data_IF_532467978260
#
_entry.id   IF_532467978260
#
_cell.length_a   1.000
_cell.length_b   1.000
_cell.length_c   1.000
_cell.angle_alpha   90.00
_cell.angle_beta   90.00
_cell.angle_gamma   90.00
#
_symmetry.space_group_name_H-M   'P 1'
#
loop_
_entity.id
_entity.type
_entity.pdbx_description
1 polymer ?
#
# COMPACT_ATOMS: atom_id res chain seq x y z
N UNK A 1 11.42 23.05 -9.89
CA UNK A 1 11.42 21.50 -10.22
C UNK A 1 12.33 20.97 -8.64
N UNK A 2 13.76 21.52 -8.69
CA UNK A 2 14.21 21.32 -7.16
C UNK A 2 13.58 21.36 -5.92
N UNK A 3 12.62 22.22 -5.53
CA UNK A 3 11.63 22.08 -4.38
C UNK A 3 10.79 21.16 -4.52
N UNK A 4 10.16 20.61 -5.63
CA UNK A 4 8.90 19.46 -5.94
C UNK A 4 10.50 18.41 -5.58
N UNK A 5 11.39 17.84 -5.97
CA UNK A 5 12.74 17.14 -6.05
C UNK A 5 12.39 16.70 -3.97
N UNK A 6 13.28 18.18 -3.55
CA UNK A 6 13.37 18.11 -2.13
C UNK A 6 12.09 17.91 -1.04
N UNK A 7 10.79 17.91 -1.64
CA UNK A 7 9.46 17.42 -0.89
C UNK A 7 9.45 15.88 -0.76
N UNK A 8 10.03 15.54 -2.22
CA UNK A 8 9.77 14.01 -2.19
C UNK A 8 10.70 13.11 -1.86
N UNK A 9 12.15 14.06 -1.63
CA UNK A 9 13.90 12.72 -1.03
C UNK A 9 13.47 13.15 0.37
N UNK A 10 12.43 14.20 0.83
CA UNK A 10 12.48 14.17 2.35
C UNK A 10 11.05 13.72 2.88
N UNK A 11 10.64 12.86 2.10
CA UNK A 11 9.09 11.95 2.16
C UNK A 11 9.79 10.65 2.71
N UNK A 12 9.53 9.82 3.77
CA UNK A 12 9.86 8.60 4.12
C UNK A 12 9.43 7.76 3.13
N UNK A 13 8.15 8.04 2.64
CA UNK A 13 7.79 6.93 1.76
C UNK A 13 8.34 6.91 0.20
N UNK A 14 8.30 8.32 0.00
CA UNK A 14 9.12 8.63 -1.73
C UNK A 14 10.83 7.74 -1.80
N UNK A 15 11.47 8.13 -0.12
CA UNK A 15 12.37 7.39 -0.33
C UNK A 15 12.31 5.78 -0.21
N UNK A 16 11.47 4.98 0.46
CA UNK A 16 11.44 3.90 0.30
C UNK A 16 11.27 3.25 -1.15
N UNK A 17 10.23 4.29 -1.80
CA UNK A 17 10.16 3.31 -3.17
C UNK A 17 10.93 4.14 -4.07
N UNK A 18 11.95 4.77 -3.89
CA UNK A 18 13.76 4.91 -4.66
C UNK A 18 14.01 4.25 -4.20
N UNK A 19 14.69 3.76 -3.04
CA UNK A 19 15.47 2.15 -2.83
C UNK A 19 14.68 1.12 -3.42
N UNK A 20 13.35 0.76 -3.56
CA UNK A 20 12.62 -0.17 -3.92
C UNK A 20 12.91 -0.33 -5.69
N UNK A 21 12.91 1.05 -6.45
CA UNK A 21 13.35 1.28 -7.96
C UNK A 21 15.01 0.85 -7.78
N UNK A 22 15.14 1.01 -7.13
CA UNK A 22 17.21 0.39 -7.00
C UNK A 22 17.51 -0.76 -6.55
N UNK A 23 16.60 -1.26 -5.92
CA UNK A 23 16.44 -3.05 -5.09
C UNK A 23 16.15 -3.49 -6.59
N UNK A 24 15.24 -3.34 -7.53
CA UNK A 24 14.57 -4.04 -8.54
C UNK A 24 15.52 -3.99 -9.76
N UNK A 25 16.04 -2.63 -9.82
CA UNK A 25 17.15 -2.28 -11.17
C UNK A 25 18.59 -3.16 -10.90
N UNK A 26 18.84 -2.57 -9.61
CA UNK A 26 19.96 -4.19 -9.05
C UNK A 26 20.06 -5.58 -9.63
N UNK A 27 18.69 -6.15 -9.55
CA UNK A 27 18.19 -7.79 -9.67
C UNK A 27 18.27 -7.58 -10.89
N UNK A 28 17.66 -6.95 -12.01
CA UNK A 28 17.42 -7.30 -13.39
C UNK A 28 18.92 -6.86 -13.58
N UNK A 29 19.41 -5.78 -13.19
CA UNK A 29 21.10 -5.94 -13.64
C UNK A 29 22.01 -7.35 -13.42
N UNK A 30 21.80 -7.47 -12.17
CA UNK A 30 22.40 -8.46 -11.52
C UNK A 30 22.01 -10.38 -12.13
N UNK A 31 20.86 -10.00 -13.27
CA UNK A 31 20.45 -10.95 -13.91
C UNK A 31 20.48 -11.23 -15.60
N UNK A 32 21.49 -10.07 -16.01
CA UNK A 32 22.17 -9.79 -17.54
C UNK A 32 23.61 -11.05 -17.21
N UNK A 33 23.24 -11.23 -18.23
CA UNK A 33 24.61 -12.08 -19.18
C UNK A 33 25.74 -10.75 -19.32
N UNK A 34 26.74 -10.99 -18.50
CA UNK A 34 27.65 -10.37 -18.68
C UNK A 34 29.08 -10.84 -18.99
N UNK A 35 30.30 -10.37 -19.48
CA UNK A 35 31.32 -11.07 -19.94
C UNK A 35 32.07 -11.50 -18.91
N UNK A 36 32.17 -11.16 -17.80
CA UNK A 36 33.11 -11.22 -16.55
C UNK A 36 31.61 -11.42 -15.54
N UNK A 37 31.90 -12.54 -14.62
CA UNK A 37 31.25 -13.03 -13.53
C UNK A 37 31.12 -12.28 -12.18
N UNK A 38 32.41 -11.32 -12.31
CA UNK A 38 32.29 -10.42 -11.42
C UNK A 38 31.42 -9.08 -11.06
N UNK A 39 30.68 -8.92 -12.38
CA UNK A 39 29.33 -7.36 -12.55
C UNK A 39 28.16 -8.23 -12.10
N UNK A 40 28.07 -9.08 -12.26
CA UNK A 40 27.01 -9.82 -11.96
C UNK A 40 27.10 -9.99 -10.43
N UNK A 41 28.04 -10.33 -9.83
CA UNK A 41 28.33 -10.09 -7.98
C UNK A 41 27.93 -9.09 -7.37
N UNK A 42 28.67 -8.12 -8.03
CA UNK A 42 28.77 -6.73 -7.80
C UNK A 42 27.00 -6.00 -7.83
N UNK A 43 26.37 -6.36 -8.73
CA UNK A 43 24.98 -5.92 -8.90
C UNK A 43 24.29 -7.06 -7.85
N UNK A 44 24.55 -8.20 -7.88
CA UNK A 44 23.91 -8.94 -6.04
C UNK A 44 24.16 -8.35 -4.99
N UNK A 45 25.47 -7.32 -4.54
CA UNK A 45 26.07 -7.10 -3.31
C UNK A 45 25.03 -5.78 -3.50
N UNK A 46 24.95 -5.09 -4.70
CA UNK A 46 24.31 -3.46 -4.86
C UNK A 46 22.55 -3.99 -4.48
N UNK A 47 21.90 -5.01 -5.19
CA UNK A 47 20.43 -5.35 -4.48
C UNK A 47 19.98 -5.59 -3.44
N UNK A 48 21.33 -6.29 -2.41
CA UNK A 48 21.52 -6.72 -0.83
C UNK A 48 21.61 -5.88 -0.56
N UNK A 49 22.87 -4.77 -0.43
CA UNK A 49 22.45 -3.46 0.76
C UNK A 49 21.00 -2.53 0.41
N UNK A 50 20.96 -2.41 -0.76
CA UNK A 50 19.69 -2.03 -1.33
C UNK A 50 18.64 -2.22 -0.22
N UNK A 51 18.25 -3.77 -0.60
CA UNK A 51 17.18 -4.39 0.39
C UNK A 51 17.66 -4.06 1.82
N UNK A 52 18.72 -4.79 2.22
CA UNK A 52 18.80 -4.46 3.87
C UNK A 52 18.88 -2.98 4.14
N UNK A 53 18.82 -1.78 3.30
CA UNK A 53 18.66 -0.40 3.80
C UNK A 53 17.17 -0.13 3.65
N UNK A 54 16.37 -0.67 3.37
CA UNK A 54 14.62 -1.13 3.29
C UNK A 54 13.80 -2.16 4.31
N UNK A 55 14.65 -2.76 4.88
CA UNK A 55 14.43 -3.51 5.85
C UNK A 55 14.25 -2.88 7.14
N UNK A 56 15.73 -1.25 7.65
CA UNK A 56 15.52 -0.34 8.51
C UNK A 56 14.61 0.20 8.51
N UNK A 57 13.51 0.75 6.76
CA UNK A 57 12.80 1.60 6.79
C UNK A 57 11.58 0.83 7.42
N UNK A 58 11.50 -0.19 7.81
CA UNK A 58 10.17 -1.28 8.08
C UNK A 58 10.30 -1.88 9.27
N UNK A 59 11.66 -1.66 10.04
CA UNK A 59 11.82 -2.27 11.28
C UNK A 59 10.54 -2.42 12.72
N UNK A 60 10.19 -1.24 13.04
CA UNK A 60 9.10 -1.19 13.71
C UNK A 60 7.53 -0.33 12.81
N UNK A 61 7.20 -0.98 11.82
CA UNK A 61 6.10 -0.11 11.36
C UNK A 61 5.15 -1.45 11.47
N UNK A 62 5.29 -2.96 11.86
CA UNK A 62 4.50 -3.53 12.43
C UNK A 62 3.99 -3.05 13.55
N UNK A 63 4.04 -2.30 14.60
CA UNK A 63 3.23 -1.39 15.62
C UNK A 63 2.12 -0.78 14.75
N UNK A 64 2.68 0.24 13.80
CA UNK A 64 1.26 0.78 12.82
C UNK A 64 0.59 -0.30 12.51
N UNK A 65 0.87 -0.74 11.95
CA UNK A 65 0.29 -2.37 11.48
C UNK A 65 -1.02 -2.80 12.25
N UNK A 66 -0.26 -3.04 13.41
CA UNK A 66 -1.40 -3.67 14.75
C UNK A 66 -1.84 -2.58 14.98
N UNK A 67 -1.98 -1.83 15.02
CA UNK A 67 -2.42 -0.10 16.02
C UNK A 67 -4.18 -0.33 14.99
N UNK A 68 -3.42 0.09 13.54
CA UNK A 68 -4.81 -0.27 12.17
C UNK A 68 -5.46 -1.15 12.51
N UNK A 69 -4.91 -2.75 12.40
CA UNK A 69 -5.70 -3.50 12.69
C UNK A 69 -6.80 -3.61 14.09
N UNK A 70 -6.60 -3.33 14.86
CA UNK A 70 -6.98 -3.32 15.98
C UNK A 70 -8.05 -1.92 15.97
N UNK A 71 -7.51 -0.76 15.59
CA UNK A 71 -8.73 0.44 15.20
C UNK A 71 -9.78 -0.39 14.74
N UNK A 72 -9.67 -0.96 13.21
CA UNK A 72 -10.41 -1.50 12.71
C UNK A 72 -11.77 -2.41 13.42
N UNK A 73 -10.79 -3.34 13.99
CA UNK A 73 -11.72 -4.29 14.90
C UNK A 73 -12.65 -3.51 15.69
N UNK A 74 -12.26 -2.70 16.70
CA UNK A 74 -12.89 -1.87 17.46
C UNK A 74 -13.73 -1.40 16.83
N UNK A 75 -13.73 -0.65 15.16
CA UNK A 75 -15.11 -0.24 14.73
C UNK A 75 -16.36 -1.34 14.30
N UNK A 76 -15.32 -2.45 14.24
CA UNK A 76 -16.93 -3.66 13.91
C UNK A 76 -17.55 -4.22 15.55
N UNK A 77 -16.50 -4.00 16.63
CA UNK A 77 -16.99 -4.67 17.58
C UNK A 77 -18.06 -3.43 18.14
N UNK A 78 -17.51 -1.82 17.73
CA UNK A 78 -18.66 -1.05 18.39
C UNK A 78 -18.98 -0.42 17.28
N UNK A 79 -20.15 -1.30 16.33
CA UNK A 79 -20.65 -0.43 15.60
C UNK A 79 -21.35 0.83 15.83
N UNK A 80 -20.82 2.36 15.36
CA UNK A 80 -21.96 3.08 15.65
C UNK A 80 -23.30 3.37 15.50
N UNK A 81 -24.20 3.32 16.42
CA UNK A 81 -25.59 3.37 16.12
C UNK A 81 -26.05 4.60 15.05
N UNK A 82 -25.79 3.73 14.09
CA UNK A 82 -26.57 4.26 12.91
C UNK A 82 -27.59 3.57 12.47
N UNK A 83 -28.65 3.89 12.86
CA UNK A 83 -30.13 4.18 13.04
C UNK A 83 -30.66 2.56 12.09
N UNK A 84 -30.83 1.46 12.65
CA UNK A 84 -30.93 0.16 12.32
C UNK A 84 -32.08 -0.06 11.35
N UNK A 85 -32.03 0.64 10.04
CA UNK A 85 -33.53 0.39 9.35
C UNK A 85 -33.61 -1.36 9.22
N UNK A 86 -34.49 -1.38 9.84
CA UNK A 86 -34.84 -3.34 9.57
C UNK A 86 -34.74 -3.47 8.14
N UNK A 87 -34.41 -4.57 7.70
CA UNK A 87 -33.89 -5.24 6.16
C UNK A 87 -32.68 -5.59 5.86
N UNK A 88 -32.03 -5.54 6.47
CA UNK A 88 -30.20 -5.38 5.64
C UNK A 88 -29.18 -6.68 6.11
N UNK A 89 -29.43 -7.97 6.39
CA UNK A 89 -28.99 -8.77 6.59
C UNK A 89 -27.63 -8.98 5.70
N UNK A 90 -27.86 -9.32 4.21
CA UNK A 90 -26.77 -9.13 3.51
C UNK A 90 -25.93 -8.19 3.71
N UNK A 91 -26.00 -6.86 4.17
CA UNK A 91 -25.47 -5.90 4.18
C UNK A 91 -24.59 -5.97 5.21
N UNK A 92 -25.06 -6.10 6.22
CA UNK A 92 -24.32 -6.66 7.20
C UNK A 92 -23.23 -7.93 7.21
N UNK A 93 -23.72 -8.61 6.95
CA UNK A 93 -22.70 -9.99 6.07
C UNK A 93 -21.40 -9.09 5.47
N UNK A 94 -21.79 -8.25 4.34
CA UNK A 94 -20.72 -7.77 3.14
C UNK A 94 -19.88 -6.99 4.59
N UNK A 95 -20.45 -5.94 5.33
CA UNK A 95 -19.76 -5.19 6.22
C UNK A 95 -18.46 -6.02 7.00
N UNK A 96 -19.38 -7.12 7.60
CA UNK A 96 -18.46 -8.28 8.32
C UNK A 96 -17.27 -8.79 7.35
N UNK A 97 -17.59 -9.30 6.60
CA UNK A 97 -16.32 -9.66 5.58
C UNK A 97 -15.16 -8.68 5.33
N UNK A 98 -15.57 -7.09 4.92
CA UNK A 98 -14.65 -6.28 4.59
C UNK A 98 -13.83 -5.61 6.20
N UNK A 99 -14.68 -5.57 6.92
CA UNK A 99 -14.03 -5.67 8.21
C UNK A 99 -12.70 -6.96 8.58
N UNK A 100 -12.84 -7.83 8.37
CA UNK A 100 -12.44 -8.79 8.58
C UNK A 100 -11.38 -9.17 7.11
N UNK A 101 -11.53 -8.92 6.29
CA UNK A 101 -9.96 -8.57 5.19
C UNK A 101 -9.36 -7.54 5.54
N UNK A 102 -10.00 -6.21 6.10
CA UNK A 102 -8.99 -5.34 6.47
C UNK A 102 -8.08 -5.83 7.78
N UNK A 103 -8.81 -6.10 8.70
CA UNK A 103 -8.16 -6.70 9.96
C UNK A 103 -6.86 -7.91 9.72
N UNK A 104 -7.20 -9.09 9.05
CA UNK A 104 -6.40 -9.79 7.93
C UNK A 104 -5.23 -9.55 7.67
N UNK A 105 -5.57 -8.32 6.56
CA UNK A 105 -4.47 -7.60 5.18
C UNK A 105 -3.45 -7.13 6.66
N UNK A 106 -3.73 -6.34 7.74
CA UNK A 106 -2.80 -5.39 8.82
C UNK A 106 -2.41 -6.40 9.88
N UNK A 107 -2.48 -7.45 10.05
CA UNK A 107 -2.72 -8.76 11.05
C UNK A 107 -1.32 -9.19 10.47
N UNK A 108 -1.78 -9.88 9.28
CA UNK A 108 -0.56 -10.68 9.06
C UNK A 108 0.53 -9.90 8.10
N UNK A 109 0.64 -8.49 7.70
CA UNK A 109 1.56 -7.19 7.35
C UNK A 109 2.11 -7.15 8.98
N UNK A 110 1.22 -7.07 9.72
CA UNK A 110 2.30 -6.49 11.12
C UNK A 110 3.20 -7.96 11.32
N UNK A 111 2.33 -9.55 11.24
CA UNK A 111 2.94 -10.33 11.43
C UNK A 111 4.47 -10.20 10.79
N UNK A 112 4.54 -10.42 8.99
CA UNK A 112 5.69 -10.32 8.50
C UNK A 112 6.55 -9.48 8.98
N UNK A 113 6.04 -8.33 9.35
CA UNK A 113 7.46 -7.37 9.42
C UNK A 113 7.85 -7.53 10.87
N UNK A 114 7.16 -8.00 12.23
CA UNK A 114 7.96 -8.32 13.38
C UNK A 114 8.60 -9.56 12.87
N UNK A 115 8.34 -10.73 12.27
CA UNK A 115 9.20 -11.49 11.95
C UNK A 115 10.59 -11.14 11.43
N UNK A 116 10.54 -10.42 10.20
CA UNK A 116 11.32 -10.02 9.54
C UNK A 116 12.27 -8.69 10.33
N UNK A 117 12.27 -8.57 11.41
CA UNK A 117 12.64 -7.67 12.45
C UNK A 117 13.68 -8.95 13.06
N UNK A 118 13.48 -9.54 13.44
CA UNK A 118 14.64 -10.70 14.48
C UNK A 118 15.48 -11.14 12.91
N UNK A 119 15.20 -11.45 11.64
CA UNK A 119 16.26 -11.46 10.76
C UNK A 119 17.21 -10.96 10.34
N UNK A 120 17.06 -8.76 10.40
CA UNK A 120 18.06 -8.16 10.35
C UNK A 120 18.75 -8.29 10.44
N UNK A 121 19.30 -8.87 12.37
CA UNK A 121 20.44 -9.02 12.93
C UNK A 121 21.54 -9.92 11.83
N UNK A 122 21.39 -11.08 11.70
CA UNK A 122 22.21 -11.79 10.62
C UNK A 122 22.28 -11.39 9.25
N UNK A 123 21.29 -11.14 8.72
CA UNK A 123 22.15 -9.82 7.64
C UNK A 123 23.13 -8.64 7.38
N UNK A 124 22.67 -7.50 9.09
CA UNK A 124 23.88 -6.70 9.25
C UNK A 124 24.96 -7.60 9.16
N UNK A 125 25.15 -8.37 10.35
CA UNK A 125 26.19 -9.12 11.02
C UNK A 125 26.88 -10.11 9.67
N UNK A 126 26.09 -10.69 8.46
CA UNK A 126 26.38 -10.97 7.98
C UNK A 126 26.68 -12.80 7.55
N UNK A 127 26.09 -12.73 9.41
CA UNK A 127 26.47 -14.52 10.35
C UNK A 127 25.19 -15.01 9.38
N UNK A 128 25.21 -16.51 8.86
CA UNK A 128 24.42 -17.20 8.68
C UNK A 128 24.19 -18.48 9.64
N UNK A 129 22.51 -18.07 9.86
CA UNK A 129 22.50 -19.35 10.66
C UNK A 129 21.09 -19.86 10.16
N UNK A 130 20.87 -21.69 10.31
CA UNK A 130 19.78 -22.14 9.71
C UNK A 130 18.71 -21.64 10.09
N UNK A 131 18.01 -21.22 11.29
CA UNK A 131 17.11 -20.69 12.14
C UNK A 131 16.56 -19.03 11.38
N UNK A 132 17.61 -18.17 10.81
CA UNK A 132 17.29 -17.17 10.33
C UNK A 132 17.29 -17.58 9.13
N UNK A 133 17.25 -17.77 8.01
CA UNK A 133 17.10 -18.51 6.68
C UNK A 133 15.18 -19.07 6.98
N UNK A 134 14.88 -19.97 7.96
CA UNK A 134 13.68 -20.53 7.85
C UNK A 134 12.70 -19.36 8.57
N UNK A 135 13.51 -18.63 9.60
CA UNK A 135 12.42 -17.39 9.73
C UNK A 135 12.08 -16.26 8.73
N UNK A 136 13.40 -16.12 8.04
CA UNK A 136 12.91 -15.25 6.83
C UNK A 136 12.39 -15.62 5.78
N UNK A 137 12.21 -16.77 5.38
CA UNK A 137 11.20 -17.45 4.29
C UNK A 137 9.89 -17.88 5.26
N UNK A 138 9.51 -17.91 6.38
CA UNK A 138 8.33 -17.91 7.09
C UNK A 138 8.01 -16.36 6.81
N UNK A 139 8.37 -15.68 7.47
CA UNK A 139 8.29 -14.64 7.32
C UNK A 139 7.39 -13.63 6.19
N UNK A 140 8.69 -14.12 4.48
CA UNK A 140 7.90 -13.77 3.52
C UNK A 140 6.61 -14.62 2.44
N UNK A 141 6.34 -15.57 3.65
CA UNK A 141 4.91 -16.56 3.39
C UNK A 141 3.85 -15.32 3.94
N UNK A 142 4.32 -14.66 5.43
CA UNK A 142 3.26 -13.89 5.58
C UNK A 142 3.28 -12.49 5.19
N UNK A 143 4.25 -12.01 4.35
CA UNK A 143 4.32 -11.42 3.49
C UNK A 143 2.89 -11.43 2.35
N UNK A 144 3.51 -12.33 1.31
CA UNK A 144 2.44 -13.25 0.41
C UNK A 144 1.03 -13.17 0.70
N UNK A 145 0.71 -13.92 2.07
CA UNK A 145 -0.49 -13.84 2.48
C UNK A 145 -1.47 -12.64 2.69
N UNK A 146 -0.46 -11.91 3.01
CA UNK A 146 -1.12 -10.20 4.02
C UNK A 146 -1.25 -9.38 2.29
N UNK A 147 -0.23 -10.01 1.12
CA UNK A 147 -0.49 -9.11 -0.13
C UNK A 147 -1.81 -9.72 -0.65
N UNK A 148 -2.08 -11.03 -0.76
CA UNK A 148 -3.20 -11.81 -0.98
C UNK A 148 -4.50 -10.92 -0.56
N UNK A 149 -4.36 -11.22 0.56
CA UNK A 149 -5.74 -10.57 1.43
C UNK A 149 -6.26 -9.17 1.11
N UNK A 150 -4.64 -8.37 0.92
CA UNK A 150 -5.12 -6.76 0.24
C UNK A 150 -5.45 -6.78 -1.15
N UNK A 151 -5.24 -7.84 -1.79
CA UNK A 151 -5.99 -8.23 -3.58
C UNK A 151 -7.17 -8.51 -3.46
N UNK A 152 -7.88 -9.63 -2.42
CA UNK A 152 -8.91 -9.96 -2.42
C UNK A 152 -9.86 -8.48 -1.80
N UNK A 153 -9.51 -7.65 -0.71
CA UNK A 153 -10.30 -6.35 -0.11
C UNK A 153 -10.33 -5.45 -1.26
N UNK A 154 -9.51 -5.13 -2.28
CA UNK A 154 -9.53 -4.41 -3.63
C UNK A 154 -9.98 -5.05 -4.08
N UNK A 155 -10.42 -6.34 -4.51
CA UNK A 155 -11.44 -6.81 -5.71
C UNK A 155 -12.93 -6.46 -5.17
N UNK A 156 -12.92 -7.30 -3.87
CA UNK A 156 -13.92 -7.04 -3.16
C UNK A 156 -14.94 -5.46 -3.34
N UNK A 157 -13.76 -4.40 -2.61
CA UNK A 157 -14.59 -3.23 -3.00
C UNK A 157 -14.77 -3.39 -4.07
N UNK A 158 -14.29 -3.34 -5.40
CA UNK A 158 -14.38 -2.74 -6.79
C UNK A 158 -15.94 -3.81 -7.17
N UNK A 159 -16.15 -4.97 -6.66
CA UNK A 159 -16.86 -6.01 -7.25
C UNK A 159 -18.36 -5.51 -6.70
N UNK A 160 -18.38 -5.35 -5.52
CA UNK A 160 -19.71 -5.35 -4.79
C UNK A 160 -19.63 -3.61 -4.17
N UNK A 161 -18.69 -3.00 -4.07
CA UNK A 161 -18.93 -1.23 -3.51
C UNK A 161 -19.35 -0.34 -4.51
N UNK A 162 -18.82 -0.78 -5.09
CA UNK A 162 -18.86 0.02 -6.94
C UNK A 162 -19.21 -0.41 -8.02
N UNK A 163 -19.59 -1.59 -7.73
CA UNK A 163 -20.74 -2.14 -9.17
C UNK A 163 -21.86 -1.80 -9.18
N UNK A 164 -22.67 -1.00 -8.09
CA UNK A 164 -23.65 -0.69 -7.75
C UNK A 164 -24.12 0.82 -8.15
N UNK A 165 -23.36 1.14 -8.55
CA UNK A 165 -23.01 2.86 -9.11
C UNK A 165 -23.08 3.40 -10.50
N UNK A 166 -22.77 2.32 -11.63
CA UNK A 166 -23.52 2.82 -12.93
C UNK A 166 -23.81 3.16 -13.66
N UNK A 167 -25.60 3.71 -12.44
CA UNK A 167 -26.70 3.85 -12.83
C UNK A 167 -26.47 5.52 -14.08
N UNK A 168 -26.76 5.61 -14.75
CA UNK A 168 -26.63 6.14 -16.08
C UNK A 168 -26.89 7.87 -15.80
N UNK A 169 -25.60 8.96 -16.17
CA UNK A 169 -26.26 10.29 -15.39
C UNK A 169 -27.54 10.70 -16.00
N UNK A 170 -28.32 11.14 -15.06
CA UNK A 170 -29.68 11.87 -15.09
C UNK A 170 -29.27 12.84 -15.93
N UNK A 171 -30.85 13.72 -16.89
CA UNK A 171 -30.34 14.48 -17.52
C UNK A 171 -30.06 16.25 -16.68
N UNK A 172 -28.63 16.74 -17.27
CA UNK A 172 -28.10 17.90 -15.70
C UNK A 172 -29.94 18.96 -16.40
N UNK A 173 -30.23 19.21 -14.96
CA UNK A 173 -30.94 20.75 -15.26
C UNK A 173 -29.99 21.87 -15.57
N UNK A 174 -30.41 22.86 -16.57
CA UNK A 174 -29.96 24.57 -16.79
C UNK A 174 -29.20 24.85 -15.56
N UNK A 175 -28.37 25.74 -15.89
CA UNK A 175 -27.65 26.30 -14.49
C UNK A 175 -28.06 27.70 -13.63
N UNK A 176 -28.21 27.78 -12.80
CA UNK A 176 -28.23 29.38 -12.22
C UNK A 176 -27.24 30.07 -11.28
N UNK A 177 -26.62 31.24 -11.69
CA UNK A 177 -25.61 32.05 -11.47
C UNK A 177 -24.95 32.01 -10.00
N UNK A 178 -23.59 32.53 -9.57
CA UNK A 178 -23.49 32.53 -8.59
C UNK A 178 -22.95 33.57 -7.17
N UNK A 179 -22.69 32.69 -6.51
CA UNK A 179 -22.60 33.00 -4.85
C UNK A 179 -21.24 33.27 -4.37
N UNK A 180 -20.97 34.32 -3.81
CA UNK A 180 -19.53 35.12 -3.57
C UNK A 180 -19.03 34.45 -2.41
N UNK A 181 -17.84 34.09 -3.00
CA UNK A 181 -16.57 34.08 -2.18
C UNK A 181 -16.29 35.01 -0.65
N UNK A 182 -15.44 33.74 0.16
CA UNK A 182 -15.35 34.19 1.49
C UNK A 182 -13.62 33.62 1.76
N UNK A 183 -13.30 34.71 2.19
CA UNK A 183 -11.53 34.39 2.88
C UNK A 183 -11.19 33.98 3.89
N UNK A 184 -9.81 33.53 4.57
CA UNK A 184 -9.60 33.28 5.67
C UNK A 184 -9.66 31.90 6.23
N UNK A 185 -8.36 31.64 6.92
CA UNK A 185 -7.52 31.96 7.12
C UNK A 185 -6.27 30.74 7.48
N UNK A 186 -4.91 31.20 7.48
CA UNK A 186 -3.79 30.32 7.98
C UNK A 186 -3.85 29.66 9.29
N UNK A 187 -3.65 28.59 9.24
CA UNK A 187 -2.75 28.32 10.89
C UNK A 187 -2.30 26.97 10.70
N UNK A 188 -0.75 27.09 10.85
CA UNK A 188 0.14 25.76 11.05
C UNK A 188 -0.39 24.21 11.26
N UNK A 189 0.70 23.80 10.34
CA UNK A 189 2.04 22.42 10.43
C UNK A 189 1.41 21.39 12.13
N UNK A 190 1.09 20.62 12.35
CA UNK A 190 1.38 19.58 12.36
C UNK A 190 1.31 18.12 11.65
N UNK A 191 2.65 17.04 12.18
CA UNK A 191 3.02 16.29 12.14
C UNK A 191 2.10 15.02 12.14
N UNK A 192 1.33 14.51 11.20
CA UNK A 192 0.84 12.70 11.05
C UNK A 192 1.43 12.19 9.58
N UNK A 193 2.24 11.35 10.25
CA UNK A 193 2.62 10.31 10.04
C UNK A 193 1.86 9.15 8.82
N UNK A 194 2.62 8.90 7.73
CA UNK A 194 1.55 8.11 6.74
C UNK A 194 0.62 7.08 6.98
N UNK A 195 -0.50 6.77 7.28
CA UNK A 195 -1.98 6.20 7.01
C UNK A 195 -2.67 6.95 6.58
N UNK A 196 -2.97 7.33 5.47
CA UNK A 196 -4.38 8.14 4.89
C UNK A 196 -4.80 7.54 3.52
N UNK A 197 -5.59 6.67 3.76
CA UNK A 197 -6.53 6.65 2.98
C UNK A 197 -7.50 5.42 3.68
N UNK A 198 -8.35 5.60 4.55
CA UNK A 198 -9.72 5.53 5.06
C UNK A 198 -10.16 6.68 5.87
N UNK A 199 -10.15 8.12 5.56
CA UNK A 199 -11.05 9.09 6.37
C UNK A 199 -12.20 8.84 5.77
N UNK A 200 -12.94 8.32 6.84
CA UNK A 200 -14.60 8.43 6.69
C UNK A 200 -15.02 8.95 7.75
N UNK A 201 -15.93 9.88 6.98
CA UNK A 201 -16.64 11.14 7.49
C UNK A 201 -15.96 12.39 8.06
N UNK A 202 -16.49 13.38 6.91
CA UNK A 202 -16.55 14.81 6.99
C UNK A 202 -18.16 15.20 7.71
N UNK A 203 -18.10 15.48 8.80
CA UNK A 203 -19.59 16.11 9.05
C UNK A 203 -19.52 17.37 8.43
N UNK A 204 -20.27 17.43 7.48
CA UNK A 204 -20.95 19.01 7.18
C UNK A 204 -21.50 18.29 5.62
N UNK A 205 -22.78 18.67 5.29
CA UNK A 205 -23.06 18.51 4.11
C UNK A 205 -22.43 19.06 3.12
N UNK A 206 -21.72 18.26 1.76
CA UNK A 206 -21.17 19.42 0.79
C UNK A 206 -22.37 18.82 -0.04
N UNK A 207 -22.03 20.36 -0.78
CA UNK A 207 -23.21 20.25 -2.07
C UNK A 207 -22.90 19.18 -2.99
N UNK A 208 -24.15 18.75 -2.87
CA UNK A 208 -24.10 16.91 -2.85
C UNK A 208 -24.09 16.52 -4.16
N UNK A 209 -23.72 16.86 -5.35
CA UNK A 209 -23.68 16.30 -6.95
C UNK A 209 -22.52 16.16 -7.23
N UNK A 210 -21.44 16.86 -7.35
CA UNK A 210 -20.41 17.18 -7.81
C UNK A 210 -19.13 16.43 -7.69
N UNK A 211 -18.97 16.61 -6.12
CA UNK A 211 -18.26 16.46 -4.88
C UNK A 211 -17.97 14.90 -4.56
N UNK A 212 -19.12 14.66 -4.52
CA UNK A 212 -19.53 13.06 -4.54
C UNK A 212 -19.02 12.26 -5.70
N UNK A 213 -18.89 12.70 -6.58
CA UNK A 213 -18.60 11.84 -7.83
C UNK A 213 -16.82 11.91 -8.31
N UNK A 214 -16.34 12.77 -8.29
CA UNK A 214 -14.95 13.08 -8.24
C UNK A 214 -14.37 12.37 -6.85
N UNK A 215 -15.14 12.52 -5.99
CA UNK A 215 -14.10 11.52 -4.51
C UNK A 215 -14.39 9.91 -4.73
N UNK A 216 -15.78 9.32 -5.53
CA UNK A 216 -15.96 7.68 -5.84
C UNK A 216 -14.94 7.69 -7.05
N UNK A 217 -14.59 8.71 -8.32
CA UNK A 217 -14.13 8.43 -9.15
C UNK A 217 -12.37 8.33 -8.27
N UNK A 218 -11.66 9.12 -7.42
CA UNK A 218 -10.49 9.23 -6.69
C UNK A 218 -10.72 8.12 -6.19
N UNK A 219 -11.68 7.81 -5.24
CA UNK A 219 -11.30 6.49 -4.70
C UNK A 219 -10.78 4.90 -5.15
N UNK A 220 -11.84 5.18 -6.18
CA UNK A 220 -11.94 3.94 -7.63
C UNK A 220 -10.37 3.80 -8.23
N UNK A 221 -10.12 5.07 -8.69
CA UNK A 221 -8.17 5.68 -9.10
C UNK A 221 -7.49 5.01 -7.83
N UNK A 222 -7.43 5.26 -6.24
CA UNK A 222 -6.58 4.86 -5.62
C UNK A 222 -6.75 3.26 -5.84
N UNK A 223 -7.74 2.34 -5.37
CA UNK A 223 -8.56 0.65 -4.89
C UNK A 223 -7.67 0.33 -6.22
N UNK A 224 -7.59 0.85 -8.08
CA UNK A 224 -7.12 -0.25 -9.38
C UNK A 224 -5.19 0.13 -8.92
N UNK A 225 -4.93 1.46 -8.35
CA UNK A 225 -3.37 1.67 -8.35
C UNK A 225 -3.03 0.74 -7.16
N UNK A 226 -3.81 0.43 -5.99
CA UNK A 226 -3.44 -0.33 -5.06
C UNK A 226 -3.05 -1.90 -5.27
N UNK A 227 -3.93 -2.19 -6.08
CA UNK A 227 -4.53 -3.34 -6.85
C UNK A 227 -3.24 -4.00 -7.85
N UNK A 228 -2.93 -3.22 -8.79
CA UNK A 228 -1.49 -2.97 -9.46
C UNK A 228 -0.04 -3.19 -8.50
N UNK A 229 -0.26 -2.57 -7.66
CA UNK A 229 0.89 -2.45 -6.59
C UNK A 229 1.19 -3.88 -6.03
N UNK A 230 -0.12 -4.59 -5.19
CA UNK A 230 -0.18 -5.50 -4.56
C UNK A 230 -0.05 -6.63 -5.35
N UNK A 231 -0.69 -6.79 -6.51
CA UNK A 231 -0.56 -7.87 -7.56
C UNK A 231 1.44 -7.86 -8.03
N UNK A 232 1.29 -6.81 -8.22
CA UNK A 232 3.33 -7.14 -8.69
C UNK A 232 4.17 -6.99 -7.76
N UNK A 233 3.63 -7.44 -6.14
CA UNK A 233 4.35 -7.14 -5.40
C UNK A 233 4.38 -8.89 -4.76
N UNK A 234 3.64 -9.52 -4.98
CA UNK A 234 2.89 -10.63 -4.88
C UNK A 234 3.76 -11.60 -5.38
N UNK A 235 4.45 -11.39 -6.41
CA UNK A 235 5.28 -12.00 -7.38
C UNK A 235 6.78 -11.87 -6.57
N UNK A 236 7.03 -11.34 -5.66
CA UNK A 236 8.91 -10.98 -4.86
C UNK A 236 8.74 -12.22 -3.93
N UNK A 237 7.47 -12.29 -3.02
CA UNK A 237 7.42 -13.37 -2.02
C UNK A 237 7.17 -14.90 -2.72
N UNK A 238 6.04 -14.72 -3.49
CA UNK A 238 6.11 -15.54 -4.10
C UNK A 238 7.11 -16.28 -4.86
N UNK A 239 7.77 -15.85 -5.83
CA UNK A 239 9.01 -16.76 -6.13
C UNK A 239 10.21 -16.49 -4.70
N UNK A 240 10.80 -16.18 -3.87
CA UNK A 240 11.34 -16.04 -3.04
C UNK A 240 11.20 -17.43 -1.98
N UNK A 241 9.79 -17.47 -1.83
CA UNK A 241 9.50 -18.69 -1.30
C UNK A 241 9.45 -20.10 -1.75
N UNK A 242 9.69 -20.05 -3.05
CA UNK A 242 9.20 -20.98 -4.11
C UNK A 242 7.75 -21.70 -4.78
N UNK A 243 6.96 -20.64 -4.86
CA UNK A 243 6.08 -20.71 -5.15
C UNK A 243 5.40 -20.60 -6.45
N UNK A 244 6.06 -19.16 -6.76
CA UNK A 244 6.41 -18.84 -8.19
C UNK A 244 7.41 -19.23 -9.00
N UNK A 245 7.09 -20.03 -10.18
CA UNK A 245 8.64 -20.30 -10.91
C UNK A 245 8.78 -19.20 -11.68
N UNK A 246 9.69 -18.04 -11.17
CA UNK A 246 9.58 -16.47 -12.00
C UNK A 246 11.10 -16.18 -11.78
N UNK A 247 11.36 -16.15 -13.43
CA UNK A 247 13.37 -15.82 -13.20
C UNK A 247 13.00 -14.31 -12.54
N UNK A 248 14.46 -13.94 -12.30
CA UNK A 248 15.02 -12.73 -11.37
C UNK A 248 14.39 -11.60 -12.23
N UNK A 249 14.58 -11.59 -13.41
CA UNK A 249 14.41 -10.27 -14.37
C UNK A 249 12.98 -10.00 -14.06
N UNK A 250 11.69 -10.84 -14.35
CA UNK A 250 10.58 -10.90 -14.66
C UNK A 250 10.19 -10.49 -12.80
N UNK A 251 10.40 -10.75 -11.60
CA UNK A 251 10.35 -10.35 -10.12
C UNK A 251 11.40 -8.57 -10.02
N UNK A 252 11.97 -8.39 -10.91
CA UNK A 252 12.54 -7.25 -10.93
C UNK A 252 11.67 -6.06 -11.58
N UNK A 253 11.34 -6.72 -12.76
CA UNK A 253 9.89 -5.80 -13.59
C UNK A 253 9.09 -5.65 -12.62
N UNK A 254 8.08 -6.69 -11.82
CA UNK A 254 7.53 -6.37 -11.35
C UNK A 254 7.40 -5.63 -10.01
N UNK A 255 8.48 -5.47 -9.35
CA UNK A 255 8.99 -4.71 -8.25
C UNK A 255 9.37 -3.40 -8.83
N UNK A 256 9.76 -3.34 -10.18
CA UNK A 256 10.13 -1.87 -10.75
C UNK A 256 8.99 -1.04 -10.73
N UNK A 257 7.92 -1.93 -11.57
CA UNK A 257 6.43 -1.28 -11.69
C UNK A 257 5.63 -0.82 -10.13
N UNK A 258 5.70 -1.70 -9.25
CA UNK A 258 4.91 -1.28 -7.88
C UNK A 258 5.32 -0.28 -7.11
N UNK A 259 6.92 -0.06 -7.75
CA UNK A 259 7.60 0.82 -7.07
C UNK A 259 7.52 2.55 -7.74
N UNK A 260 7.43 2.43 -8.87
CA UNK A 260 7.18 3.44 -9.77
C UNK A 260 5.82 4.30 -9.51
N UNK A 261 4.59 2.86 -9.68
CA UNK A 261 3.40 3.26 -9.39
C UNK A 261 3.13 3.96 -8.01
N UNK A 262 3.82 3.37 -6.65
CA UNK A 262 3.85 3.73 -5.09
C UNK A 262 4.51 5.46 -5.10
N UNK A 263 5.81 5.19 -6.12
CA UNK A 263 6.27 6.48 -5.92
C UNK A 263 5.77 7.55 -6.93
N UNK A 264 5.17 7.58 -8.01
CA UNK A 264 4.30 8.77 -8.22
C UNK A 264 2.96 9.10 -7.49
N UNK A 265 2.44 8.10 -6.16
CA UNK A 265 1.42 8.41 -5.57
C UNK A 265 1.78 9.50 -4.27
N UNK A 266 2.85 8.96 -3.99
CA UNK A 266 3.97 9.51 -3.33
C UNK A 266 4.34 11.17 -3.63
N UNK A 267 4.83 11.12 -4.99
CA UNK A 267 5.35 12.00 -5.69
C UNK A 267 3.78 13.26 -5.86
N UNK A 268 3.02 12.69 -5.86
CA UNK A 268 1.71 13.47 -6.33
C UNK A 268 1.09 14.04 -4.94
N UNK A 269 1.19 13.25 -3.67
CA UNK A 269 0.92 13.57 -2.17
C UNK A 269 1.77 14.56 -1.97
N UNK A 270 3.20 14.56 -1.70
CA UNK A 270 3.92 16.02 -1.34
C UNK A 270 4.17 16.71 -2.47
N UNK A 271 3.81 16.92 -3.26
CA UNK A 271 3.27 17.74 -4.29
C UNK A 271 2.49 18.58 -4.64
N UNK A 272 1.17 18.33 -3.71
CA UNK A 272 0.18 19.31 -3.54
C UNK A 272 0.31 20.43 -3.23
#
# INVERSE_FOLDING_TARGET
MLNSISKFSNDPVGVEKTLKLLQSTAQIAASVSYPSPDEAALWTVAKNNVALARRFFRLVKWIDCFNIGYAQYELYQHPRSEKAVTGNTARSAHNGLHFLLIVLKWSLLGAYLFVEMFTIVDAVAGTWRPWAVTTQTEALKLWFYSLAVSVMLDLYEILVVYSNDSTAPAPVPTPSPPATRSKGSSIKEDEKQAARSTKSQPNAPPTAGTDSLAFKAAKRRSMYRQLVIDGCDLLIPGAAVGWLALDPITVGVAGSVSALVGGSDAWARVNR
#
